data_IF_276390322497
#
_entry.id   IF_276390322497
#
_cell.length_a   1.000
_cell.length_b   1.000
_cell.length_c   1.000
_cell.angle_alpha   90.00
_cell.angle_beta   90.00
_cell.angle_gamma   90.00
#
_symmetry.space_group_name_H-M   'P 1'
#
loop_
_entity.id
_entity.type
_entity.pdbx_description
1 polymer ?
#
# COMPACT_ATOMS: atom_id res chain seq x y z
N UNK A 1 -1.03 -8.21 14.92
CA UNK A 1 0.32 -8.06 14.02
C UNK A 1 0.27 -9.03 12.84
N UNK A 2 0.56 -10.41 13.18
CA UNK A 2 0.97 -11.80 12.37
C UNK A 2 -0.15 -12.06 10.98
N UNK A 3 -1.39 -11.85 11.51
CA UNK A 3 -1.97 -11.75 10.65
C UNK A 3 -1.77 -10.48 9.54
N UNK A 4 -2.37 -9.24 9.52
CA UNK A 4 -2.10 -8.35 8.78
C UNK A 4 -0.65 -7.95 7.69
N UNK A 5 0.04 -8.32 8.31
CA UNK A 5 1.52 -8.61 7.44
C UNK A 5 1.83 -9.70 6.64
N UNK A 6 0.97 -11.05 7.12
CA UNK A 6 0.54 -11.69 5.94
C UNK A 6 -0.30 -11.98 4.91
N UNK A 7 -1.28 -11.04 5.22
CA UNK A 7 -1.93 -10.20 3.96
C UNK A 7 -1.65 -9.44 2.95
N UNK A 8 -0.70 -8.11 3.43
CA UNK A 8 -0.27 -7.59 3.08
C UNK A 8 0.91 -8.32 1.90
N UNK A 9 1.42 -9.22 2.36
CA UNK A 9 2.82 -9.77 2.04
C UNK A 9 1.95 -10.93 0.53
N UNK A 10 0.92 -11.76 0.89
CA UNK A 10 0.25 -12.32 0.34
C UNK A 10 -0.16 -11.12 -1.13
N UNK A 11 -1.12 -10.22 -1.04
CA UNK A 11 -1.17 -9.01 -1.85
C UNK A 11 0.59 -8.37 -2.85
N UNK A 12 1.71 -8.46 -1.64
CA UNK A 12 2.53 -7.61 -3.04
C UNK A 12 3.23 -9.18 -3.40
N UNK A 13 3.00 -10.25 -3.13
CA UNK A 13 3.23 -11.76 -3.80
C UNK A 13 2.58 -12.12 -5.02
N UNK A 14 0.97 -11.47 -4.60
CA UNK A 14 0.33 -11.75 -6.19
C UNK A 14 0.55 -10.42 -7.17
N UNK A 15 0.68 -9.32 -6.65
CA UNK A 15 1.07 -8.75 -7.63
C UNK A 15 2.11 -8.77 -7.83
N UNK A 16 3.28 -9.24 -7.22
CA UNK A 16 4.45 -9.54 -8.14
C UNK A 16 4.18 -10.72 -8.61
N UNK A 17 3.61 -11.31 -8.72
CA UNK A 17 3.31 -12.57 -9.59
C UNK A 17 2.58 -12.11 -11.46
N UNK A 18 1.75 -11.68 -10.84
CA UNK A 18 0.87 -11.04 -11.53
C UNK A 18 1.52 -9.83 -12.45
N UNK A 19 2.67 -8.78 -11.91
CA UNK A 19 3.07 -7.74 -12.32
C UNK A 19 4.36 -8.52 -13.19
N UNK A 20 4.72 -9.76 -12.75
CA UNK A 20 5.81 -10.48 -13.57
C UNK A 20 6.10 -10.65 -14.61
N UNK A 21 4.40 -11.40 -14.53
CA UNK A 21 4.08 -12.38 -16.03
C UNK A 21 3.82 -11.06 -17.10
N UNK A 22 3.15 -10.44 -17.48
CA UNK A 22 3.13 -9.47 -18.50
C UNK A 22 3.93 -8.42 -18.83
N UNK A 23 5.26 -8.22 -17.60
CA UNK A 23 6.64 -7.59 -17.71
C UNK A 23 7.42 -8.68 -18.92
N UNK A 24 7.17 -10.14 -18.68
CA UNK A 24 8.49 -11.14 -19.42
C UNK A 24 7.55 -10.93 -20.64
N UNK A 25 6.34 -10.64 -21.19
CA UNK A 25 5.78 -10.50 -22.85
C UNK A 25 5.90 -9.05 -23.09
N UNK A 26 6.14 -8.04 -22.25
CA UNK A 26 5.94 -6.92 -22.67
C UNK A 26 7.17 -6.04 -23.11
N UNK A 27 8.27 -6.25 -22.52
CA UNK A 27 9.55 -5.52 -22.58
C UNK A 27 10.52 -6.28 -21.90
N UNK A 28 11.82 -7.11 -22.35
CA UNK A 28 12.81 -7.45 -21.75
C UNK A 28 13.38 -7.39 -20.28
N UNK A 29 12.80 -7.55 -19.14
CA UNK A 29 13.69 -8.06 -17.71
C UNK A 29 13.74 -6.95 -17.52
N UNK A 30 13.98 -5.71 -17.95
CA UNK A 30 14.47 -4.46 -16.93
C UNK A 30 13.51 -3.99 -15.54
N UNK A 31 12.00 -3.66 -16.42
CA UNK A 31 11.14 -3.05 -15.43
C UNK A 31 10.97 -3.78 -13.81
N UNK A 32 11.66 -5.17 -13.83
CA UNK A 32 11.28 -6.23 -12.55
C UNK A 32 11.48 -5.19 -11.73
N UNK A 33 12.65 -4.99 -11.59
CA UNK A 33 13.53 -4.10 -10.41
C UNK A 33 12.70 -2.91 -10.02
N UNK A 34 11.98 -2.07 -10.50
CA UNK A 34 10.93 -0.83 -10.66
C UNK A 34 9.99 -1.55 -9.84
N UNK A 35 9.30 -2.99 -9.82
CA UNK A 35 8.33 -3.49 -9.12
C UNK A 35 8.54 -3.92 -7.79
N UNK A 36 9.62 -4.52 -7.79
CA UNK A 36 9.97 -4.88 -6.58
C UNK A 36 10.60 -3.83 -5.89
N UNK A 37 11.13 -2.27 -5.92
CA UNK A 37 11.32 -1.41 -5.17
C UNK A 37 10.07 -0.91 -5.16
N UNK A 38 9.01 -0.55 -5.66
CA UNK A 38 7.61 0.03 -5.68
C UNK A 38 7.04 -0.89 -4.79
N UNK A 39 7.25 -2.55 -4.59
CA UNK A 39 6.49 -3.50 -3.12
C UNK A 39 6.67 -3.15 -1.91
N UNK A 40 8.47 -3.03 -1.80
CA UNK A 40 9.25 -2.97 -1.02
C UNK A 40 8.45 -1.40 -0.07
N UNK A 41 8.47 -0.48 -0.70
CA UNK A 41 8.50 0.85 -0.83
C UNK A 41 6.94 0.98 0.29
N UNK A 42 5.95 -0.06 -0.76
CA UNK A 42 4.71 0.39 -0.05
C UNK A 42 4.65 -0.67 0.94
N UNK A 43 4.66 -1.72 1.18
CA UNK A 43 4.87 -2.76 1.74
C UNK A 43 5.31 -1.91 3.64
N UNK A 44 6.84 -1.05 3.44
CA UNK A 44 7.11 -0.50 4.27
C UNK A 44 6.16 1.01 5.15
N UNK A 45 5.51 1.45 4.10
CA UNK A 45 4.32 2.35 4.61
C UNK A 45 3.54 1.93 5.06
N UNK A 46 2.57 0.98 4.37
CA UNK A 46 1.71 -0.11 4.83
C UNK A 46 1.87 -0.63 6.24
N UNK A 47 3.13 -1.08 6.69
CA UNK A 47 3.86 -1.04 8.20
C UNK A 47 3.71 -0.53 8.69
N UNK A 48 4.16 0.98 8.39
CA UNK A 48 4.74 1.90 9.53
C UNK A 48 3.09 2.22 9.37
N UNK A 49 2.07 2.86 8.74
CA UNK A 49 0.94 3.43 8.74
C UNK A 49 0.11 2.19 10.20
N UNK A 50 -0.10 1.14 9.87
CA UNK A 50 -0.26 -0.15 10.59
C UNK A 50 0.20 0.19 11.91
N UNK A 51 1.19 0.26 12.41
CA UNK A 51 1.79 0.70 13.63
C UNK A 51 1.57 1.54 13.99
N UNK A 52 1.53 2.78 13.66
CA UNK A 52 0.70 4.12 13.90
C UNK A 52 -0.83 4.30 14.59
N UNK A 53 -1.35 3.61 13.53
CA UNK A 53 -2.47 3.17 14.29
C UNK A 53 -2.85 2.17 15.26
N UNK A 54 -2.25 1.10 15.64
CA UNK A 54 -1.96 0.02 16.59
C UNK A 54 -1.77 0.39 17.71
N UNK A 55 -0.45 2.05 17.37
CA UNK A 55 -0.22 2.61 18.95
C UNK A 55 -1.03 3.48 19.34
N UNK A 56 -2.24 4.07 18.69
CA UNK A 56 -3.31 4.68 18.55
C UNK A 56 -4.97 3.91 18.91
N UNK A 57 -4.44 2.80 19.09
CA UNK A 57 -5.81 1.88 19.25
C UNK A 57 -5.69 1.83 21.48
N UNK A 58 -6.94 2.07 21.55
CA UNK A 58 -7.22 2.78 23.33
C UNK A 58 -7.15 4.39 23.26
N UNK A 59 -6.59 5.46 22.18
CA UNK A 59 -6.82 6.78 21.63
C UNK A 59 -8.26 6.96 21.44
N UNK A 60 -8.43 8.15 22.10
CA UNK A 60 -9.98 9.07 21.42
C UNK A 60 -9.91 8.62 19.99
N UNK A 61 -11.18 8.35 19.65
CA UNK A 61 -11.29 8.30 18.06
C UNK A 61 -10.79 9.75 16.86
N UNK A 62 -10.48 10.59 17.50
CA UNK A 62 -9.42 11.78 17.09
C UNK A 62 -8.01 11.64 16.74
N UNK A 63 -7.66 11.01 17.67
CA UNK A 63 -6.44 10.61 17.64
C UNK A 63 -5.96 9.37 17.09
N UNK A 64 -6.84 7.93 16.52
CA UNK A 64 -6.79 7.61 15.73
C UNK A 64 -7.10 7.70 14.17
N UNK A 65 -8.15 8.52 14.01
CA UNK A 65 -8.30 8.83 12.55
C UNK A 65 -7.60 10.27 12.32
N UNK A 66 -6.80 10.57 13.00
CA UNK A 66 -5.58 11.27 12.78
C UNK A 66 -4.55 10.82 11.96
N UNK A 67 -3.86 9.54 13.17
CA UNK A 67 -3.20 8.67 12.64
C UNK A 67 -3.42 7.90 11.08
N UNK A 68 -4.73 7.77 10.89
CA UNK A 68 -5.46 6.80 9.73
C UNK A 68 -5.18 7.89 8.64
N UNK A 69 -5.42 9.42 9.00
CA UNK A 69 -5.54 10.44 7.65
C UNK A 69 -3.58 10.76 7.74
N UNK A 70 -2.68 10.57 8.96
CA UNK A 70 -1.39 11.04 8.59
C UNK A 70 -0.61 10.25 7.79
N UNK A 71 -1.06 8.71 7.72
CA UNK A 71 -0.51 7.77 7.30
C UNK A 71 -0.98 7.62 5.38
N UNK A 72 -2.09 8.14 5.67
CA UNK A 72 -2.94 8.36 4.33
C UNK A 72 -2.17 9.42 3.38
N UNK A 73 -1.67 10.83 4.16
CA UNK A 73 -1.25 11.59 3.69
C UNK A 73 0.16 11.64 3.38
N UNK A 74 1.05 10.58 3.78
CA UNK A 74 2.44 10.24 3.99
C UNK A 74 1.73 9.38 2.76
N UNK A 75 0.93 8.72 2.72
CA UNK A 75 1.00 7.90 1.38
C UNK A 75 1.12 8.31 0.05
N UNK A 76 0.18 9.40 -0.19
CA UNK A 76 -0.33 10.19 -1.21
C UNK A 76 0.95 10.57 -1.79
N UNK A 77 1.76 11.14 -0.43
CA UNK A 77 3.05 12.40 -1.20
C UNK A 77 4.39 11.13 -1.77
N UNK A 78 4.17 9.78 -1.17
CA UNK A 78 5.16 8.87 -2.01
C UNK A 78 4.44 8.33 -2.84
N UNK A 79 2.99 8.41 -3.08
CA UNK A 79 2.80 7.95 -4.85
C UNK A 79 3.11 9.30 -5.87
N UNK A 80 2.82 10.19 -5.26
CA UNK A 80 2.87 11.57 -6.41
C UNK A 80 5.16 11.63 -6.23
N UNK A 81 5.53 11.22 -5.66
CA UNK A 81 7.34 11.09 -5.84
C UNK A 81 7.31 9.79 -6.87
N UNK A 82 6.57 8.41 -6.24
CA UNK A 82 7.08 7.89 -7.36
C UNK A 82 6.20 8.21 -8.88
N UNK A 83 5.12 9.00 -8.86
CA UNK A 83 5.02 9.14 -10.29
C UNK A 83 5.79 10.28 -10.98
N UNK A 84 6.09 10.96 -10.31
CA UNK A 84 7.32 12.18 -10.71
C UNK A 84 8.89 11.73 -10.96
N UNK A 85 8.92 10.34 -10.42
CA UNK A 85 10.13 9.80 -10.58
C UNK A 85 10.27 9.21 -11.99
N UNK A 86 9.41 8.80 -12.33
CA UNK A 86 8.59 7.40 -13.12
C UNK A 86 8.89 8.76 -14.50
N UNK A 87 8.03 9.57 -14.43
CA UNK A 87 8.38 10.88 -15.56
C UNK A 87 9.05 11.38 -15.80
N UNK A 88 10.29 11.48 -14.72
CA UNK A 88 11.76 12.32 -15.21
C UNK A 88 12.52 11.02 -15.32
N UNK A 89 12.51 9.76 -15.04
CA UNK A 89 13.76 8.74 -14.92
C UNK A 89 13.65 7.81 -16.31
N UNK A 90 12.05 8.11 -16.66
CA UNK A 90 11.99 6.63 -17.43
C UNK A 90 10.61 6.84 -18.55
N UNK A 91 10.93 6.10 -19.36
CA UNK A 91 10.22 6.79 -21.00
C UNK A 91 9.23 5.74 -20.83
N UNK A 92 8.44 5.14 -19.52
CA UNK A 92 7.76 4.33 -19.34
C UNK A 92 6.36 4.88 -19.87
N UNK A 93 5.45 3.99 -21.01
CA UNK A 93 4.43 4.49 -21.06
C UNK A 93 3.33 4.53 -19.81
N UNK A 94 3.10 6.50 -19.26
CA UNK A 94 2.74 6.66 -18.04
C UNK A 94 1.24 6.52 -17.62
N UNK A 95 1.04 6.33 -18.84
CA UNK A 95 -1.16 5.68 -18.01
C UNK A 95 -0.89 3.90 -17.83
N UNK A 96 -0.29 3.16 -18.04
CA UNK A 96 -0.33 1.86 -17.76
C UNK A 96 0.66 2.06 -16.59
N UNK A 97 1.22 2.80 -16.30
CA UNK A 97 1.89 2.68 -14.65
C UNK A 97 1.37 3.08 -13.94
N UNK A 98 0.21 4.46 -14.26
CA UNK A 98 -0.58 5.35 -13.60
C UNK A 98 -1.73 3.80 -13.17
N UNK A 99 -2.39 3.22 -13.70
CA UNK A 99 -2.93 2.36 -13.43
C UNK A 99 -2.51 1.53 -12.70
N UNK A 100 -1.62 0.78 -12.65
CA UNK A 100 -1.11 -0.40 -12.41
C UNK A 100 -0.99 0.24 -10.40
N UNK A 101 -0.32 1.31 -10.37
CA UNK A 101 -0.53 1.86 -9.16
C UNK A 101 -1.75 2.35 -8.51
N UNK A 102 -2.27 2.68 -9.64
CA UNK A 102 -3.83 3.23 -8.79
C UNK A 102 -4.75 1.76 -7.84
N UNK A 103 -4.37 0.52 -9.27
CA UNK A 103 -4.92 -0.56 -8.45
C UNK A 103 -4.18 -1.37 -7.23
N UNK A 104 -3.02 -1.40 -7.45
CA UNK A 104 -2.38 -1.65 -6.34
C UNK A 104 -2.54 -1.10 -4.84
N UNK A 105 -2.64 0.46 -4.75
CA UNK A 105 -3.37 1.44 -3.79
C UNK A 105 -4.82 1.02 -3.52
N UNK A 106 -5.78 1.50 -4.70
CA UNK A 106 -6.97 0.95 -3.92
C UNK A 106 -6.96 -0.72 -2.76
N UNK A 107 -6.97 -1.65 -3.71
CA UNK A 107 -6.14 -2.69 -3.33
C UNK A 107 -6.33 -3.05 -1.85
N UNK A 108 -4.41 -2.19 -1.68
CA UNK A 108 -4.13 -2.13 0.07
C UNK A 108 -5.33 -1.23 0.88
N UNK A 109 -5.41 0.03 0.66
CA UNK A 109 -6.11 0.80 0.87
C UNK A 109 -7.81 0.31 1.53
N UNK A 110 -8.08 -0.60 0.42
CA UNK A 110 -9.75 -1.37 1.13
C UNK A 110 -9.45 -2.58 1.65
N UNK A 111 -8.08 -3.48 1.90
CA UNK A 111 -7.93 -4.17 3.39
C UNK A 111 -7.50 -2.82 4.50
N UNK A 112 -6.97 -2.39 4.58
CA UNK A 112 -6.88 -1.46 5.61
C UNK A 112 -7.93 -1.06 6.43
N UNK A 113 -9.20 -0.34 5.57
CA UNK A 113 -10.29 0.04 5.87
C UNK A 113 -11.33 -1.30 6.56
N UNK A 114 -11.30 -2.01 5.55
CA UNK A 114 -11.84 -3.43 6.16
C UNK A 114 -10.99 -3.63 8.04
N UNK A 115 -9.68 -3.57 7.54
CA UNK A 115 -8.90 -4.09 9.59
C UNK A 115 -9.07 -3.19 10.20
N UNK A 116 -9.27 -2.05 10.17
CA UNK A 116 -9.47 -0.74 11.08
C UNK A 116 -11.08 -1.38 11.34
N UNK A 117 -12.15 -1.14 10.78
CA UNK A 117 -13.75 -1.29 10.79
C UNK A 117 -13.97 -2.76 11.93
N UNK A 118 -13.17 -4.31 11.45
CA UNK A 118 -13.29 -4.98 12.44
C UNK A 118 -12.49 -5.11 13.87
N UNK A 119 -11.48 -4.04 13.70
CA UNK A 119 -10.83 -3.72 15.05
C UNK A 119 -11.84 -2.63 15.63
N UNK A 120 -12.51 -1.70 15.80
CA UNK A 120 -13.19 -0.99 15.79
C UNK A 120 -14.60 -1.71 16.62
N UNK A 121 -15.47 -2.20 15.83
CA UNK A 121 -16.53 -3.57 16.46
C UNK A 121 -15.94 -4.31 17.16
N UNK A 122 -14.90 -4.83 17.03
CA UNK A 122 -14.46 -5.68 18.65
C UNK A 122 -14.22 -4.78 19.99
N UNK A 123 -13.69 -4.08 19.90
CA UNK A 123 -13.76 -3.18 21.17
C UNK A 123 -14.90 -2.44 21.58
N UNK A 124 -16.61 -2.48 20.40
CA UNK A 124 -17.22 -2.12 20.78
C UNK A 124 -18.40 -3.63 21.53
N UNK A 125 -18.13 -4.43 21.85
CA UNK A 125 -19.08 -5.74 21.45
C UNK A 125 -17.93 -6.34 23.04
N UNK A 126 -16.97 -5.57 23.91
CA UNK A 126 -16.45 -6.24 25.15
C UNK A 126 -16.62 -4.75 26.29
N UNK A 127 -17.52 -3.89 26.31
CA UNK A 127 -18.44 -3.28 27.03
C UNK A 127 -19.53 -3.39 26.98
#
# INVERSE_FOLDING_TARGET
MGSFVRVILLIDLAILALGYWPAQIAEGGGHYLVLVLACILTTLNAVMSYYSISKSMGKKMGQMMGAVFGGMGIRLLILLAAVVAVIFLTELPQFSFIISLFICYLSKSVAEIIFINRIQNKSLSSN
#
